data_IF_722878078430
#
_entry.id   IF_722878078430
#
_cell.length_a   1.000
_cell.length_b   1.000
_cell.length_c   1.000
_cell.angle_alpha   90.00
_cell.angle_beta   90.00
_cell.angle_gamma   90.00
#
_symmetry.space_group_name_H-M   'P 1'
#
loop_
_entity.id
_entity.type
_entity.pdbx_description
1 polymer ?
#
# COMPACT_ATOMS: atom_id res chain seq x y z
N UNK A 1 24.10 -4.35 -20.94
CA UNK A 1 22.86 -4.34 -19.84
C UNK A 1 21.70 -5.03 -20.68
N UNK A 2 21.84 -6.16 -20.08
CA UNK A 2 20.87 -7.55 -20.71
C UNK A 2 19.50 -6.96 -20.99
N UNK A 3 18.91 -7.07 -22.54
CA UNK A 3 17.47 -6.78 -22.53
C UNK A 3 16.73 -7.27 -21.48
N UNK A 4 16.42 -8.42 -20.85
CA UNK A 4 16.13 -9.13 -20.37
C UNK A 4 15.85 -8.31 -18.41
N UNK A 5 16.75 -7.30 -18.42
CA UNK A 5 17.02 -6.62 -16.69
C UNK A 5 15.97 -5.63 -16.85
N UNK A 6 15.70 -4.63 -17.89
CA UNK A 6 15.16 -3.89 -18.68
C UNK A 6 13.53 -4.09 -18.81
N UNK A 7 13.19 -5.15 -19.34
CA UNK A 7 11.94 -5.92 -19.52
C UNK A 7 11.46 -5.54 -17.77
N UNK A 8 12.35 -6.57 -16.98
CA UNK A 8 11.70 -7.24 -16.36
C UNK A 8 11.55 -5.97 -14.94
N UNK A 9 12.59 -4.81 -15.17
CA UNK A 9 12.65 -3.56 -14.21
C UNK A 9 10.83 -2.88 -14.92
N UNK A 10 11.10 -3.30 -15.93
CA UNK A 10 9.24 -1.96 -16.27
C UNK A 10 8.42 -2.71 -15.76
N UNK A 11 7.98 -4.18 -16.22
CA UNK A 11 7.12 -4.42 -15.67
C UNK A 11 6.73 -4.57 -13.95
N UNK A 12 8.08 -4.43 -13.49
CA UNK A 12 7.70 -4.32 -11.82
C UNK A 12 7.32 -3.15 -11.52
N UNK A 13 7.70 -2.15 -12.15
CA UNK A 13 7.36 -0.35 -12.00
C UNK A 13 5.79 -0.26 -12.71
N UNK A 14 5.16 -1.12 -13.28
CA UNK A 14 4.34 -0.93 -14.22
C UNK A 14 2.94 -1.32 -13.24
N UNK A 15 3.50 -2.48 -12.73
CA UNK A 15 2.61 -2.81 -11.53
C UNK A 15 2.33 -2.16 -10.57
N UNK A 16 3.71 -1.36 -10.13
CA UNK A 16 3.39 -0.32 -8.70
C UNK A 16 2.46 0.19 -9.50
N UNK A 17 2.67 0.95 -10.28
CA UNK A 17 1.24 2.22 -11.09
C UNK A 17 0.09 1.47 -11.01
N UNK A 18 -0.34 0.29 -11.21
CA UNK A 18 -1.69 -0.23 -11.41
C UNK A 18 -1.98 -0.03 -9.46
N UNK A 19 -1.18 -0.87 -8.93
CA UNK A 19 -1.23 -1.74 -7.87
C UNK A 19 -1.87 -0.18 -6.71
N UNK A 20 -0.75 1.03 -7.16
CA UNK A 20 -0.97 2.59 -6.24
C UNK A 20 -2.16 3.19 -6.82
N UNK A 21 -2.49 3.47 -8.37
CA UNK A 21 -3.82 3.86 -8.72
C UNK A 21 -4.93 2.90 -8.48
N UNK A 22 -4.64 1.35 -7.75
CA UNK A 22 -5.76 0.81 -7.39
C UNK A 22 -6.38 1.04 -5.79
N UNK A 23 -5.09 1.63 -5.29
CA UNK A 23 -5.78 2.05 -3.77
C UNK A 23 -6.10 3.56 -4.10
N UNK A 24 -5.79 4.54 -4.68
CA UNK A 24 -6.21 5.60 -5.61
C UNK A 24 -8.06 5.69 -5.19
N UNK A 25 -8.08 3.91 -6.43
CA UNK A 25 -9.58 4.74 -6.33
C UNK A 25 -10.20 3.96 -5.77
N UNK A 26 -9.46 2.49 -4.59
CA UNK A 26 -10.74 2.24 -3.79
C UNK A 26 -11.07 3.13 -2.45
N UNK A 27 -9.57 3.93 -2.25
CA UNK A 27 -9.38 4.77 -1.46
C UNK A 27 -10.76 6.14 -1.39
N UNK A 28 -11.08 6.45 -3.20
CA UNK A 28 -11.85 7.41 -3.55
C UNK A 28 -13.63 6.66 -2.85
N UNK A 29 -13.37 5.08 -3.72
CA UNK A 29 -14.78 4.47 -3.31
C UNK A 29 -15.04 4.85 -1.89
N UNK A 30 -14.24 4.51 -0.58
CA UNK A 30 -14.31 4.61 0.66
C UNK A 30 -15.04 5.70 1.02
N UNK A 31 -14.16 6.93 0.38
CA UNK A 31 -14.81 8.01 1.06
C UNK A 31 -16.07 8.81 0.40
N UNK A 32 -16.26 8.49 -1.24
CA UNK A 32 -17.58 8.88 -1.55
C UNK A 32 -19.01 7.83 -1.36
N UNK A 33 -18.21 6.71 -1.18
CA UNK A 33 -19.55 5.51 -0.99
C UNK A 33 -19.74 5.59 0.49
N UNK A 34 -19.03 5.55 1.39
CA UNK A 34 -19.44 5.06 2.47
C UNK A 34 -20.98 5.21 3.38
N UNK A 35 -22.23 5.91 2.90
CA UNK A 35 -22.77 5.96 2.83
C UNK A 35 -23.65 5.49 2.36
N UNK A 36 -23.51 4.73 1.23
CA UNK A 36 -24.26 4.38 0.32
C UNK A 36 -24.81 2.94 0.85
N UNK A 37 -24.41 2.36 1.33
CA UNK A 37 -24.78 0.87 2.03
C UNK A 37 -23.72 -0.63 1.26
N UNK A 38 -23.42 0.17 0.47
CA UNK A 38 -22.08 -0.47 -0.33
C UNK A 38 -21.36 -1.56 0.86
N UNK A 39 -21.31 -0.60 1.81
CA UNK A 39 -19.99 -1.46 3.03
C UNK A 39 -20.89 -1.94 3.98
N UNK A 40 -22.39 -2.23 3.89
CA UNK A 40 -22.84 -2.32 5.10
C UNK A 40 -22.34 -4.01 5.34
N UNK A 41 -22.66 -5.10 4.93
CA UNK A 41 -21.96 -6.57 5.01
C UNK A 41 -20.63 -6.13 6.45
N UNK A 42 -19.81 -4.98 5.46
CA UNK A 42 -18.79 -5.43 6.20
C UNK A 42 -18.42 -4.68 7.50
N UNK A 43 -19.64 -3.63 6.96
CA UNK A 43 -19.40 -2.98 8.62
C UNK A 43 -20.66 -3.88 9.99
N UNK A 44 -21.46 -4.18 9.41
CA UNK A 44 -21.94 -5.70 10.15
C UNK A 44 -21.16 -6.47 10.99
N UNK A 45 -20.59 -6.61 10.18
CA UNK A 45 -19.25 -8.07 10.81
C UNK A 45 -18.39 -7.20 11.48
N UNK A 46 -18.48 -6.08 11.72
CA UNK A 46 -17.05 -5.54 12.92
C UNK A 46 -18.42 -5.33 14.14
N UNK A 47 -19.47 -4.80 14.03
CA UNK A 47 -20.75 -4.64 14.92
C UNK A 47 -21.11 -6.20 15.65
N UNK A 48 -20.71 -7.31 14.91
CA UNK A 48 -21.02 -8.08 15.62
C UNK A 48 -19.49 -8.87 16.62
N UNK A 49 -18.32 -7.95 16.34
CA UNK A 49 -17.49 -8.57 16.69
C UNK A 49 -17.28 -7.72 18.50
N UNK A 50 -17.98 -6.35 18.46
CA UNK A 50 -17.78 -5.10 19.12
C UNK A 50 -19.10 -5.24 20.25
N UNK A 51 -20.29 -5.54 19.65
CA UNK A 51 -21.35 -5.97 20.12
C UNK A 51 -22.06 -6.95 20.27
N UNK A 52 -22.66 -7.56 21.38
CA UNK A 52 -23.41 -8.97 21.49
C UNK A 52 -24.57 -9.24 21.25
N UNK A 53 -24.87 -7.81 20.61
CA UNK A 53 -26.63 -7.80 20.47
C UNK A 53 -26.51 -6.87 19.75
N UNK A 54 -27.43 -5.79 19.40
CA UNK A 54 -27.99 -5.37 18.41
C UNK A 54 -27.04 -3.69 18.73
N UNK A 55 -25.93 -3.45 17.34
CA UNK A 55 -25.46 -2.75 17.98
C UNK A 55 -26.05 -0.72 17.90
N UNK A 56 -25.49 0.04 18.70
CA UNK A 56 -26.25 1.23 19.02
C UNK A 56 -26.18 2.06 17.72
N UNK A 57 -27.78 2.44 17.36
CA UNK A 57 -28.02 3.26 15.71
C UNK A 57 -27.00 4.10 15.67
N UNK A 58 -26.14 5.07 16.76
CA UNK A 58 -24.92 5.76 16.16
C UNK A 58 -23.82 5.64 16.48
N UNK A 59 -23.70 4.28 16.12
CA UNK A 59 -22.59 3.30 15.86
C UNK A 59 -22.21 3.07 14.71
N UNK A 60 -23.26 2.45 13.61
CA UNK A 60 -23.41 2.84 12.28
C UNK A 60 -23.04 4.03 11.97
N UNK A 61 -23.56 5.37 12.29
CA UNK A 61 -23.33 6.63 11.94
C UNK A 61 -21.98 7.09 12.08
N UNK A 62 -21.39 6.47 13.36
CA UNK A 62 -20.18 6.94 13.22
C UNK A 62 -18.97 6.05 12.21
N UNK A 63 -19.37 4.51 12.27
CA UNK A 63 -18.41 3.98 11.40
C UNK A 63 -18.01 3.99 9.61
N UNK A 64 -19.58 4.60 9.52
CA UNK A 64 -19.55 4.97 8.13
C UNK A 64 -18.89 5.93 7.83
N UNK A 65 -18.52 7.00 9.02
CA UNK A 65 -18.17 8.57 8.93
C UNK A 65 -16.26 8.22 8.92
N UNK A 66 -16.21 7.25 9.72
CA UNK A 66 -14.56 6.51 9.86
C UNK A 66 -13.99 6.08 8.84
N UNK A 67 -15.32 5.16 7.96
CA UNK A 67 -14.76 4.58 6.77
C UNK A 67 -14.76 5.61 5.77
N UNK A 68 -14.92 6.93 5.64
CA UNK A 68 -14.85 8.07 4.62
C UNK A 68 -13.79 8.53 4.92
N UNK A 69 -13.25 8.96 6.65
CA UNK A 69 -12.77 9.89 6.59
C UNK A 69 -11.17 9.28 6.47
N UNK A 70 -10.89 7.36 6.69
CA UNK A 70 -9.98 7.11 6.27
C UNK A 70 -10.06 6.46 4.83
N UNK A 71 -11.08 6.48 4.01
CA UNK A 71 -10.70 6.89 2.74
C UNK A 71 -10.29 8.20 2.33
N UNK A 72 -10.35 9.19 2.92
CA UNK A 72 -9.92 10.35 2.93
C UNK A 72 -8.61 10.78 2.72
N UNK A 73 -7.98 10.10 4.03
CA UNK A 73 -6.59 9.98 4.37
C UNK A 73 -5.62 8.80 3.72
N UNK A 74 -6.25 7.95 3.02
CA UNK A 74 -5.54 6.77 1.92
C UNK A 74 -5.53 7.40 0.82
N UNK A 75 -6.64 8.63 0.32
CA UNK A 75 -6.22 9.41 -1.13
C UNK A 75 -4.82 9.93 -0.72
N UNK A 76 -4.81 10.98 0.25
CA UNK A 76 -3.18 11.29 0.12
C UNK A 76 -2.18 10.66 0.62
N UNK A 77 -2.14 9.56 0.94
CA UNK A 77 -1.01 8.25 1.17
C UNK A 77 -0.80 7.82 -0.15
N UNK A 78 -2.21 7.33 -0.94
CA UNK A 78 -1.83 6.81 -2.35
C UNK A 78 -1.17 7.62 -3.67
N UNK A 79 -1.60 9.57 -3.29
CA UNK A 79 -1.03 10.58 -4.32
C UNK A 79 0.48 10.66 -3.71
N UNK A 80 0.92 10.37 -2.60
CA UNK A 80 2.64 10.46 -2.15
C UNK A 80 3.13 8.91 -2.70
N UNK A 81 2.50 7.81 -2.40
CA UNK A 81 2.89 6.42 -3.04
C UNK A 81 3.20 6.58 -4.75
N UNK A 82 2.51 7.34 -5.28
CA UNK A 82 2.12 7.24 -6.75
C UNK A 82 3.49 8.15 -7.25
N UNK A 83 3.86 9.77 -6.44
CA UNK A 83 4.64 10.53 -6.32
C UNK A 83 6.01 9.81 -6.60
N UNK A 84 5.80 9.18 -5.38
CA UNK A 84 7.38 7.90 -4.86
C UNK A 84 7.78 6.81 -6.25
N UNK A 85 6.55 6.26 -6.52
CA UNK A 85 6.86 5.79 -7.84
C UNK A 85 7.24 6.12 -9.17
N UNK A 86 7.06 7.38 -8.98
CA UNK A 86 7.18 8.05 -10.30
C UNK A 86 8.74 8.70 -10.28
N UNK A 87 9.41 9.24 -9.29
CA UNK A 87 10.56 9.72 -8.88
C UNK A 87 11.07 8.68 -8.61
N UNK A 88 11.06 7.30 -8.30
CA UNK A 88 11.50 6.08 -8.30
C UNK A 88 11.90 5.62 -9.76
N UNK A 89 11.19 5.19 -10.11
CA UNK A 89 11.18 5.34 -11.73
C UNK A 89 12.25 6.17 -12.54
N UNK A 90 11.80 7.22 -12.29
CA UNK A 90 12.54 8.45 -13.16
C UNK A 90 14.27 8.58 -12.48
N UNK A 91 14.36 8.52 -11.24
CA UNK A 91 16.14 8.98 -11.04
C UNK A 91 16.48 7.51 -10.58
N UNK A 92 16.15 6.06 -10.65
CA UNK A 92 16.21 4.54 -10.11
C UNK A 92 17.10 4.21 -8.74
N UNK A 93 16.45 5.12 -7.96
CA UNK A 93 17.24 5.61 -6.83
C UNK A 93 16.55 4.11 -5.58
N UNK A 94 17.73 3.81 -5.23
CA UNK A 94 16.92 2.44 -4.09
C UNK A 94 16.44 3.27 -2.96
N UNK A 95 17.00 4.32 -2.71
CA UNK A 95 16.19 4.94 -1.30
C UNK A 95 14.71 5.08 -1.36
N UNK A 96 14.01 4.90 -2.43
CA UNK A 96 12.56 5.65 -2.54
C UNK A 96 12.02 4.13 -2.73
N UNK A 97 12.47 2.88 -3.11
CA UNK A 97 12.00 1.64 -2.98
C UNK A 97 11.87 1.49 -1.42
N UNK A 98 13.00 1.83 -0.90
CA UNK A 98 13.04 1.60 0.71
C UNK A 98 12.55 2.16 1.54
N UNK A 99 12.07 3.47 1.57
CA UNK A 99 10.81 4.14 2.02
C UNK A 99 9.37 3.65 2.08
N UNK A 100 9.47 3.11 0.86
CA UNK A 100 7.89 2.42 0.82
C UNK A 100 8.12 1.12 1.49
N UNK A 101 9.08 0.50 1.32
CA UNK A 101 9.25 -0.87 2.21
C UNK A 101 9.05 -0.81 3.85
N UNK A 102 10.05 0.59 4.31
CA UNK A 102 9.95 1.36 5.32
C UNK A 102 8.34 1.38 5.81
N UNK A 103 7.81 2.26 5.23
CA UNK A 103 6.42 2.81 4.97
C UNK A 103 5.42 1.25 5.71
N UNK A 104 5.44 0.38 4.87
CA UNK A 104 4.85 -0.83 4.56
C UNK A 104 5.10 -1.91 6.07
N UNK A 105 6.48 -1.74 6.37
CA UNK A 105 6.94 -2.56 7.36
C UNK A 105 6.12 -1.71 8.68
N UNK A 106 6.07 -0.36 8.65
CA UNK A 106 5.57 0.55 10.08
C UNK A 106 4.36 -0.04 10.16
N UNK A 107 3.70 0.30 8.62
CA UNK A 107 1.96 0.55 8.94
C UNK A 107 1.59 -1.00 9.27
N UNK A 108 1.76 -2.15 8.64
CA UNK A 108 1.09 -3.38 8.20
C UNK A 108 0.88 -4.27 9.49
N UNK A 109 2.34 -4.17 10.49
CA UNK A 109 2.27 -4.56 11.82
C UNK A 109 0.99 -4.47 12.81
N UNK A 110 1.41 -3.29 12.51
CA UNK A 110 -0.03 -2.71 14.15
C UNK A 110 -1.15 -2.48 13.43
N UNK A 111 -1.34 -3.14 11.81
CA UNK A 111 -2.67 -2.68 11.61
C UNK A 111 -3.75 -3.92 11.88
N UNK A 112 -2.48 -5.44 11.64
CA UNK A 112 -2.92 -6.63 11.66
C UNK A 112 -2.90 -6.86 13.09
N UNK A 113 -1.90 -6.25 14.39
CA UNK A 113 -2.03 -6.71 15.43
C UNK A 113 -3.13 -6.16 16.17
N UNK A 114 -3.36 -4.96 16.05
CA UNK A 114 -4.80 -4.11 16.26
C UNK A 114 -6.22 -4.93 15.81
N UNK A 115 -5.97 -5.49 15.14
CA UNK A 115 -7.44 -5.94 13.97
C UNK A 115 -7.50 -7.59 14.85
N UNK A 116 -5.86 -8.28 14.96
CA UNK A 116 -6.27 -9.81 16.00
C UNK A 116 -6.80 -9.15 17.37
N UNK A 117 -6.02 -8.42 17.40
CA UNK A 117 -6.99 -8.20 19.49
C UNK A 117 -8.47 -8.49 19.60
N UNK A 118 -8.96 -7.62 18.52
CA UNK A 118 -10.54 -7.63 18.33
C UNK A 118 -11.30 -9.02 17.57
N UNK A 119 -10.44 -9.84 17.14
CA UNK A 119 -10.81 -10.60 16.36
C UNK A 119 -11.84 -10.75 15.17
N UNK A 120 -10.87 -9.07 14.22
CA UNK A 120 -11.48 -9.13 13.10
C UNK A 120 -10.57 -9.50 11.90
N UNK A 121 -10.86 -10.42 11.61
CA UNK A 121 -9.43 -11.31 10.47
C UNK A 121 -9.79 -10.67 9.15
N UNK A 122 -11.01 -10.62 8.73
CA UNK A 122 -10.94 -9.79 7.38
C UNK A 122 -9.45 -8.83 6.78
N UNK A 123 -8.93 -8.03 8.35
CA UNK A 123 -7.86 -7.00 8.09
C UNK A 123 -7.06 -7.88 7.80
N UNK A 124 -6.78 -9.24 8.64
CA UNK A 124 -5.31 -9.65 8.34
C UNK A 124 -5.20 -9.94 6.67
N UNK A 125 -6.27 -10.19 6.42
CA UNK A 125 -6.23 -11.02 4.37
C UNK A 125 -5.93 -10.01 3.90
N UNK A 126 -6.54 -8.77 4.01
CA UNK A 126 -6.34 -7.42 3.29
C UNK A 126 -5.17 -7.08 3.43
N UNK A 127 -4.84 -7.05 4.18
CA UNK A 127 -2.98 -6.71 5.20
C UNK A 127 -2.33 -7.32 4.45
N UNK A 128 -1.96 -8.68 4.37
CA UNK A 128 -1.35 -9.96 4.14
C UNK A 128 -1.55 -9.80 2.68
N UNK A 129 -2.80 -9.85 2.08
CA UNK A 129 -2.83 -9.78 0.47
C UNK A 129 -2.03 -8.12 0.01
N UNK A 130 -2.28 -6.77 0.23
CA UNK A 130 -1.43 -5.58 0.08
C UNK A 130 0.24 -6.29 0.14
N UNK A 131 0.26 -6.61 1.31
CA UNK A 131 2.09 -7.17 1.54
C UNK A 131 2.57 -8.05 0.47
N UNK A 132 2.04 -8.96 0.03
CA UNK A 132 2.22 -9.70 -1.05
C UNK A 132 2.33 -9.05 -2.34
N UNK A 133 1.30 -8.17 -2.57
CA UNK A 133 1.13 -7.30 -4.04
C UNK A 133 2.58 -6.27 -4.18
N UNK A 134 2.88 -5.79 -2.83
CA UNK A 134 3.43 -4.35 -2.94
C UNK A 134 4.90 -4.99 -2.84
N UNK A 135 5.64 -6.13 -1.32
CA UNK A 135 6.69 -5.80 -1.07
C UNK A 135 7.69 -6.71 -2.20
N UNK A 136 7.29 -7.70 -2.53
CA UNK A 136 8.17 -8.47 -3.81
C UNK A 136 8.45 -7.89 -4.72
N UNK A 137 7.71 -7.17 -5.19
CA UNK A 137 8.32 -5.81 -6.37
C UNK A 137 9.34 -4.65 -5.79
N UNK A 138 8.73 -4.24 -4.78
CA UNK A 138 9.50 -3.25 -3.89
C UNK A 138 11.03 -3.50 -3.76
N UNK A 139 11.50 -4.78 -3.07
CA UNK A 139 12.13 -5.61 -2.77
C UNK A 139 13.44 -5.76 -4.13
N UNK A 140 12.78 -6.37 -5.27
CA UNK A 140 13.40 -6.50 -6.46
C UNK A 140 14.00 -5.34 -6.82
N UNK A 141 13.15 -4.33 -7.20
CA UNK A 141 13.59 -2.96 -7.56
C UNK A 141 14.82 -2.43 -6.85
N UNK A 142 14.36 -2.34 -5.43
CA UNK A 142 15.50 -1.74 -4.31
C UNK A 142 17.06 -2.75 -4.54
N UNK A 143 16.84 -3.88 -4.71
CA UNK A 143 18.07 -5.00 -5.37
C UNK A 143 18.73 -4.66 -6.59
N UNK A 144 17.62 -4.27 -7.74
CA UNK A 144 18.14 -4.17 -8.96
C UNK A 144 19.01 -2.79 -9.34
N UNK A 145 18.12 -1.52 -8.83
CA UNK A 145 18.56 -0.38 -8.64
C UNK A 145 19.86 -0.27 -7.81
N UNK A 146 20.30 -0.86 -6.97
CA UNK A 146 21.23 -0.60 -6.06
C UNK A 146 22.04 -1.39 -6.32
N UNK A 147 22.12 -2.79 -7.24
CA UNK A 147 23.35 -3.09 -8.22
C UNK A 147 23.98 -1.86 -9.08
N UNK A 148 22.88 -1.63 -10.03
CA UNK A 148 23.16 -0.11 -10.50
C UNK A 148 24.01 0.66 -10.50
N UNK A 149 23.58 0.97 -9.20
CA UNK A 149 24.89 2.07 -8.59
C UNK A 149 25.57 2.03 -7.96
N UNK A 150 25.95 0.58 -7.20
CA UNK A 150 27.43 0.01 -7.16
C UNK A 150 28.12 0.09 -8.88
N UNK A 151 27.61 -0.80 -9.81
CA UNK A 151 28.28 -0.70 -11.02
C UNK A 151 28.61 0.58 -11.56
N UNK A 152 28.24 1.69 -11.29
CA UNK A 152 28.41 3.08 -12.26
C UNK A 152 29.31 3.86 -10.94
N UNK A 153 29.36 3.26 -9.74
CA UNK A 153 30.70 4.03 -8.49
C UNK A 153 31.63 3.66 -9.31
N UNK A 154 31.61 1.83 -9.28
CA UNK A 154 32.97 0.82 -9.56
C UNK A 154 33.51 1.39 -10.92
N UNK A 155 33.10 2.01 -11.99
CA UNK A 155 33.57 2.37 -13.05
C UNK A 155 33.91 3.83 -13.29
N UNK A 156 34.56 4.32 -12.10
CA UNK A 156 35.25 6.01 -12.09
C UNK A 156 36.47 5.94 -12.59
N UNK A 157 36.61 7.25 -13.40
CA UNK A 157 37.88 7.10 -14.32
C UNK A 157 38.81 6.61 -13.68
N UNK A 158 39.32 5.32 -14.54
CA UNK A 158 40.96 5.37 -14.12
C UNK A 158 41.55 6.52 -14.98
N UNK A 159 42.06 7.68 -13.71
CA UNK A 159 43.22 8.33 -14.44
C UNK A 159 44.08 7.54 -14.63
N UNK A 160 45.07 7.82 -15.51
CA UNK A 160 46.02 7.08 -16.15
C UNK A 160 46.41 8.25 -17.41
#
# INVERSE_FOLDING_TARGET
>A
MSYSFLTRRRSLVMWLYVMVSGHLLASMVLTWTAQSGLFDNYLSSLEEVFWTGAAPTSARAQQTWWLALFGATLQSYSLYMLALVHIGNRQKTPMVWGWLIAGLVLWAPQDILLSIQVGVWSHLWLDTFALLMLLPPLVWLYRLDRKHQRGAIGQGPSNV
#
